data_IF_624795753627
#
_entry.id   IF_624795753627
#
_cell.length_a   1.000
_cell.length_b   1.000
_cell.length_c   1.000
_cell.angle_alpha   90.00
_cell.angle_beta   90.00
_cell.angle_gamma   90.00
#
_symmetry.space_group_name_H-M   'P 1'
#
loop_
_entity.id
_entity.type
_entity.pdbx_description
1 polymer ?
#
# COMPACT_ATOMS: atom_id res chain seq x y z
N UNK A 1 -17.35 -28.57 -2.15
CA UNK A 1 -17.11 -27.36 -1.58
C UNK A 1 -16.00 -27.11 -1.70
N UNK A 2 -16.18 -25.68 -1.79
CA UNK A 2 -14.64 -24.22 -1.93
C UNK A 2 -14.80 -24.83 -0.42
N UNK A 3 -13.05 -24.89 -0.49
CA UNK A 3 -12.09 -24.89 0.66
C UNK A 3 -12.16 -23.46 1.24
N UNK A 4 -12.26 -23.09 2.55
CA UNK A 4 -12.58 -22.04 2.96
C UNK A 4 -11.73 -21.03 3.22
N UNK A 5 -11.97 -19.56 2.94
CA UNK A 5 -10.59 -18.83 2.97
C UNK A 5 -9.61 -18.89 3.60
N UNK A 6 -8.21 -18.26 3.29
CA UNK A 6 -7.10 -18.79 4.01
C UNK A 6 -7.03 -17.28 5.02
N UNK A 7 -6.32 -16.94 6.05
CA UNK A 7 -6.29 -15.90 6.99
C UNK A 7 -5.38 -14.85 5.85
N UNK A 8 -5.42 -13.84 5.62
CA UNK A 8 -4.49 -13.34 5.02
C UNK A 8 -4.75 -13.18 3.42
N UNK A 9 -5.56 -13.92 2.91
CA UNK A 9 -6.58 -13.87 1.61
C UNK A 9 -7.39 -12.64 1.37
N UNK A 10 -7.45 -12.02 0.16
CA UNK A 10 -8.30 -11.19 -0.48
C UNK A 10 -9.30 -11.93 -1.12
N UNK A 11 -10.34 -11.49 -0.47
CA UNK A 11 -11.79 -12.45 -0.98
C UNK A 11 -12.51 -11.16 -2.14
N UNK A 12 -13.38 -11.16 -2.72
CA UNK A 12 -14.76 -10.69 -2.76
C UNK A 12 -16.09 -11.16 -1.85
N UNK A 13 -16.81 -11.09 -1.92
CA UNK A 13 -17.88 -11.69 -1.25
C UNK A 13 -19.05 -10.70 -1.24
N UNK A 14 -20.18 -11.52 -1.17
CA UNK A 14 -21.50 -11.47 -1.71
C UNK A 14 -22.03 -12.41 0.28
N UNK A 15 -22.75 -10.89 0.69
CA UNK A 15 -23.52 -11.28 1.93
C UNK A 15 -24.81 -10.23 1.77
N UNK A 16 -26.40 -10.80 2.67
CA UNK A 16 -27.08 -10.14 2.66
C UNK A 16 -27.47 -9.63 4.38
N UNK A 17 -28.10 -8.58 4.46
CA UNK A 17 -28.55 -7.94 5.52
C UNK A 17 -30.42 -7.85 5.70
N UNK A 18 -30.54 -6.88 6.42
CA UNK A 18 -31.60 -7.06 7.06
C UNK A 18 -32.36 -5.84 5.61
N UNK A 19 -31.89 -5.16 4.95
CA UNK A 19 -32.02 -3.99 3.76
C UNK A 19 -30.97 -4.75 2.28
N UNK A 20 -31.01 -6.16 2.60
CA UNK A 20 -31.07 -6.98 0.88
C UNK A 20 -29.42 -7.31 1.04
N UNK A 21 -29.19 -7.50 -0.71
CA UNK A 21 -28.10 -8.33 -1.11
C UNK A 21 -26.47 -7.31 -0.85
N UNK A 22 -25.60 -7.38 -0.20
CA UNK A 22 -24.58 -6.63 0.05
C UNK A 22 -23.31 -7.02 -0.89
N UNK A 23 -22.40 -6.50 -1.55
CA UNK A 23 -21.19 -7.20 -2.14
C UNK A 23 -19.23 -6.43 -1.10
N UNK A 24 -18.38 -6.77 -1.08
CA UNK A 24 -17.73 -6.03 0.04
C UNK A 24 -16.07 -7.04 -0.95
N UNK A 25 -15.42 -6.46 -0.80
CA UNK A 25 -13.55 -6.96 -0.97
C UNK A 25 -12.67 -6.26 0.42
N UNK A 26 -12.21 -7.59 0.86
CA UNK A 26 -11.45 -7.69 2.08
C UNK A 26 -10.73 -8.52 2.11
N UNK A 27 -10.00 -8.30 3.27
CA UNK A 27 -8.75 -9.31 3.79
C UNK A 27 -8.97 -10.37 5.05
N UNK A 28 -9.34 -10.93 4.51
CA UNK A 28 -9.56 -12.74 5.63
C UNK A 28 -8.12 -12.65 7.01
N UNK A 29 -9.05 -11.88 7.99
CA UNK A 29 -8.14 -11.74 9.30
C UNK A 29 -7.94 -13.30 10.05
N UNK A 30 -9.25 -13.50 9.96
CA UNK A 30 -9.71 -14.96 11.25
C UNK A 30 -11.11 -15.52 10.59
N UNK A 31 -10.83 -16.58 10.58
CA UNK A 31 -12.36 -17.86 10.42
C UNK A 31 -12.55 -18.35 11.75
N UNK A 32 -13.40 -18.47 12.64
CA UNK A 32 -14.31 -19.01 13.31
C UNK A 32 -15.75 -19.84 12.84
N UNK A 33 -15.81 -20.73 14.53
CA UNK A 33 -17.46 -21.26 14.55
C UNK A 33 -18.91 -20.35 14.08
N UNK A 34 -18.38 -18.88 14.03
CA UNK A 34 -19.54 -18.17 14.54
C UNK A 34 -19.25 -17.14 13.26
N UNK A 35 -18.31 -17.53 12.18
CA UNK A 35 -18.32 -16.35 11.15
C UNK A 35 -17.17 -16.44 10.73
N UNK A 36 -16.86 -15.47 9.92
CA UNK A 36 -15.53 -14.57 8.71
C UNK A 36 -15.07 -13.62 9.34
N UNK A 37 -14.15 -12.98 10.23
CA UNK A 37 -13.53 -11.41 10.27
C UNK A 37 -13.13 -11.38 9.43
N UNK A 38 -13.03 -9.88 8.61
CA UNK A 38 -12.43 -9.53 7.67
C UNK A 38 -11.40 -8.18 7.81
N UNK A 39 -10.95 -8.09 7.50
CA UNK A 39 -10.52 -6.24 6.90
C UNK A 39 -11.08 -5.54 5.37
N UNK A 40 -11.90 -4.75 5.56
CA UNK A 40 -12.34 -4.35 4.57
C UNK A 40 -11.05 -3.35 3.78
N UNK A 41 -11.91 -2.09 2.57
CA UNK A 41 -10.53 -1.72 1.99
C UNK A 41 -10.38 -0.25 2.87
N UNK A 42 -10.84 0.32 3.66
CA UNK A 42 -10.42 0.91 4.75
C UNK A 42 -10.06 0.37 5.74
N UNK A 43 -9.79 -1.11 6.02
CA UNK A 43 -9.07 -1.55 6.83
C UNK A 43 -9.94 -1.60 7.96
N UNK A 44 -11.13 -1.16 7.89
CA UNK A 44 -12.28 -1.45 9.00
C UNK A 44 -12.72 -3.50 9.29
N UNK A 45 -12.02 -3.64 10.65
CA UNK A 45 -12.85 -4.85 10.73
C UNK A 45 -14.40 -4.84 10.68
N UNK A 46 -14.66 -5.88 10.01
CA UNK A 46 -15.92 -7.02 10.07
C UNK A 46 -16.40 -8.30 10.24
N UNK A 47 -17.02 -8.28 11.10
CA UNK A 47 -17.39 -9.80 11.77
C UNK A 47 -18.73 -10.47 10.58
N UNK A 48 -18.56 -11.28 9.49
CA UNK A 48 -19.93 -11.34 9.03
C UNK A 48 -20.15 -13.12 9.38
N UNK A 49 -21.27 -13.19 9.92
CA UNK A 49 -22.00 -14.91 10.25
C UNK A 49 -21.84 -15.24 8.77
N UNK A 50 -21.47 -17.01 9.48
CA UNK A 50 -22.01 -18.16 8.03
C UNK A 50 -23.39 -17.47 7.62
N UNK A 51 -23.99 -17.81 8.46
CA UNK A 51 -26.21 -17.44 8.29
C UNK A 51 -25.97 -16.44 7.13
N UNK A 52 -25.08 -14.87 7.22
CA UNK A 52 -25.35 -14.18 6.43
C UNK A 52 -24.66 -14.37 4.79
N UNK A 53 -23.65 -15.00 4.93
CA UNK A 53 -23.00 -15.38 3.95
C UNK A 53 -23.26 -16.26 2.64
N UNK A 54 -23.75 -15.54 1.39
CA UNK A 54 -24.17 -15.58 0.33
C UNK A 54 -22.62 -16.55 -0.77
N UNK A 55 -22.31 -15.98 -0.58
CA UNK A 55 -20.90 -16.78 -1.63
C UNK A 55 -19.65 -15.61 -1.66
N UNK A 56 -18.34 -16.02 -1.73
CA UNK A 56 -17.65 -15.96 -2.04
C UNK A 56 -16.38 -16.15 -2.82
N UNK A 57 -15.40 -15.46 -2.94
CA UNK A 57 -14.18 -16.35 -4.31
C UNK A 57 -13.29 -15.48 -3.70
N UNK A 58 -12.02 -15.92 -3.98
CA UNK A 58 -10.77 -15.20 -4.01
C UNK A 58 -10.46 -14.49 -5.18
N UNK A 59 -9.59 -13.37 -5.01
CA UNK A 59 -9.41 -12.32 -6.29
C UNK A 59 -7.95 -12.10 -5.86
N UNK A 60 -7.40 -11.42 -6.86
CA UNK A 60 -5.64 -11.16 -6.70
C UNK A 60 -5.42 -10.40 -5.41
N UNK A 61 -4.41 -10.67 -4.75
CA UNK A 61 -3.84 -10.30 -3.55
C UNK A 61 -3.46 -8.61 -4.20
N UNK A 62 -3.14 -8.42 -4.94
CA UNK A 62 -2.85 -6.84 -5.80
C UNK A 62 -3.88 -6.98 -6.95
N UNK A 63 -4.61 -6.14 -7.26
CA UNK A 63 -5.06 -5.52 -8.18
C UNK A 63 -4.17 -5.10 -9.36
N UNK A 64 -4.37 -5.35 -10.16
CA UNK A 64 -3.30 -4.60 -11.16
C UNK A 64 -3.69 -3.34 -11.53
N UNK A 65 -2.69 -2.65 -11.85
CA UNK A 65 -2.85 -0.80 -11.34
C UNK A 65 -3.03 -0.75 -13.15
N UNK A 66 -3.31 0.48 -13.73
CA UNK A 66 -2.96 0.99 -14.74
C UNK A 66 -1.70 1.26 -15.13
N UNK A 67 -1.36 1.55 -16.39
CA UNK A 67 0.07 1.92 -16.58
C UNK A 67 0.84 3.22 -15.59
N UNK A 68 1.68 2.89 -14.91
CA UNK A 68 1.86 4.09 -13.90
C UNK A 68 2.49 5.34 -14.70
N UNK A 69 3.02 5.04 -16.02
CA UNK A 69 3.96 6.07 -17.00
C UNK A 69 2.66 7.18 -17.32
N UNK A 70 1.23 6.82 -17.13
CA UNK A 70 0.05 7.65 -17.69
C UNK A 70 -0.65 8.25 -16.57
N UNK A 71 0.85 8.02 -15.19
CA UNK A 71 -0.45 9.01 -14.02
C UNK A 71 -0.52 10.73 -14.08
N UNK A 72 -1.23 11.03 -13.55
CA UNK A 72 -1.35 12.71 -13.51
C UNK A 72 -0.47 13.10 -12.63
N UNK A 73 0.20 13.68 -13.41
CA UNK A 73 1.61 13.88 -12.65
C UNK A 73 1.50 15.30 -11.43
N UNK A 74 0.61 16.17 -11.79
CA UNK A 74 -0.33 16.95 -10.73
C UNK A 74 -0.44 16.20 -9.52
N UNK A 75 -1.30 15.41 -9.52
CA UNK A 75 -1.28 14.24 -8.66
C UNK A 75 -0.80 13.98 -7.70
N UNK A 76 0.33 13.25 -8.40
CA UNK A 76 1.73 12.41 -7.41
C UNK A 76 2.42 13.74 -7.33
N UNK A 77 2.60 14.75 -8.14
CA UNK A 77 3.42 16.20 -7.17
C UNK A 77 2.68 16.38 -5.80
N UNK A 78 1.56 17.06 -5.48
CA UNK A 78 0.56 17.26 -4.67
C UNK A 78 0.99 15.99 -3.58
N UNK A 79 0.34 14.63 -3.78
CA UNK A 79 0.74 13.63 -2.89
C UNK A 79 2.48 13.69 -2.14
N UNK A 80 3.14 14.37 -3.06
CA UNK A 80 4.25 14.00 -2.74
C UNK A 80 5.11 14.89 -1.62
N UNK A 81 4.08 16.68 -1.91
CA UNK A 81 4.34 17.59 -0.90
C UNK A 81 3.02 17.10 0.12
N UNK A 82 2.53 16.30 0.43
CA UNK A 82 1.74 16.05 1.63
C UNK A 82 2.44 15.81 2.86
N UNK A 83 1.94 16.62 3.48
CA UNK A 83 2.92 16.97 5.24
C UNK A 83 2.78 15.75 6.03
N UNK A 84 2.07 14.71 5.91
CA UNK A 84 2.37 13.43 6.41
C UNK A 84 3.54 12.85 6.61
N UNK A 85 3.64 12.69 5.21
CA UNK A 85 5.14 12.28 4.89
C UNK A 85 6.25 12.59 5.13
N UNK A 86 6.26 14.11 6.15
CA UNK A 86 7.17 14.18 6.86
C UNK A 86 7.59 13.30 8.24
N UNK A 87 8.71 13.39 8.49
CA UNK A 87 9.58 13.10 9.70
C UNK A 87 9.25 14.10 10.79
N UNK A 88 9.66 13.61 11.73
CA UNK A 88 9.62 15.11 12.94
C UNK A 88 10.71 15.73 12.93
N UNK A 89 11.46 15.69 11.94
CA UNK A 89 12.74 16.43 11.80
C UNK A 89 13.57 17.16 10.49
N UNK A 90 12.64 16.97 9.23
CA UNK A 90 12.93 17.07 8.07
C UNK A 90 12.21 18.32 7.73
N UNK A 91 13.14 19.52 7.10
CA UNK A 91 11.98 20.91 6.23
C UNK A 91 11.63 20.63 5.25
N UNK A 92 10.70 21.39 4.92
CA UNK A 92 9.33 21.34 3.76
C UNK A 92 9.18 20.25 2.55
N UNK A 93 8.68 19.48 2.77
CA UNK A 93 8.33 18.46 1.52
C UNK A 93 8.48 19.00 0.32
N UNK A 94 7.72 19.94 -0.20
CA UNK A 94 7.44 20.60 -1.07
C UNK A 94 8.58 20.81 -2.35
N UNK A 95 9.57 20.46 -1.70
CA UNK A 95 10.97 21.03 -2.26
C UNK A 95 11.23 19.64 -3.29
N UNK A 96 10.92 19.69 -3.85
CA UNK A 96 11.92 18.31 -4.97
C UNK A 96 13.65 18.49 -4.42
N UNK A 97 14.18 17.63 -3.40
CA UNK A 97 15.39 17.84 -3.67
C UNK A 97 16.39 17.99 -4.89
N UNK A 98 17.49 18.37 -4.70
CA UNK A 98 18.61 18.71 -6.24
C UNK A 98 18.96 17.27 -6.12
N UNK A 99 18.60 16.25 -7.51
CA UNK A 99 18.80 15.39 -7.83
C UNK A 99 17.52 14.06 -7.46
N UNK A 100 16.55 14.53 -6.77
CA UNK A 100 16.07 13.31 -6.26
C UNK A 100 14.68 13.16 -7.46
N UNK A 101 14.49 11.54 -7.53
CA UNK A 101 14.41 11.09 -8.71
C UNK A 101 12.45 10.76 -8.63
N UNK A 102 11.41 11.02 -9.37
CA UNK A 102 10.32 10.59 -9.16
C UNK A 102 10.52 9.30 -10.03
N UNK A 103 9.72 8.29 -9.11
CA UNK A 103 10.01 6.77 -9.64
C UNK A 103 8.55 6.11 -8.91
N UNK A 104 7.81 5.70 -10.19
CA UNK A 104 6.70 5.14 -10.21
C UNK A 104 6.79 3.23 -10.66
N UNK A 105 5.74 2.47 -10.00
CA UNK A 105 5.61 1.19 -10.59
C UNK A 105 4.11 0.58 -9.60
N UNK A 106 3.54 0.05 -10.60
CA UNK A 106 2.18 -1.31 -10.35
C UNK A 106 3.12 -1.39 -8.83
N UNK A 107 2.31 -1.98 -7.86
CA UNK A 107 1.90 -2.94 -6.84
C UNK A 107 2.49 -4.26 -7.12
N UNK A 108 1.19 -4.53 -8.24
CA UNK A 108 1.20 -6.40 -8.61
C UNK A 108 2.68 -6.51 -9.21
N UNK A 109 3.18 -5.39 -9.94
CA UNK A 109 4.39 -5.80 -10.36
C UNK A 109 6.02 -5.97 -9.26
N UNK A 110 6.01 -5.34 -8.23
CA UNK A 110 6.82 -4.97 -7.40
C UNK A 110 6.35 -6.67 -6.28
N UNK A 111 4.94 -6.65 -5.95
CA UNK A 111 5.03 -7.59 -4.87
C UNK A 111 5.04 -8.83 -5.42
N UNK A 112 4.40 -8.79 -6.88
CA UNK A 112 4.05 -10.21 -7.31
C UNK A 112 2.52 -11.04 -6.78
N UNK A 113 2.25 -12.30 -7.03
CA UNK A 113 1.32 -12.80 -6.11
C UNK A 113 1.01 -12.75 -4.70
N UNK A 114 1.97 -12.93 -3.93
CA UNK A 114 2.09 -12.90 -2.40
C UNK A 114 2.09 -11.65 -1.93
N UNK A 115 0.71 -11.81 -0.89
CA UNK A 115 1.08 -11.04 0.56
C UNK A 115 0.33 -11.90 1.52
N UNK A 116 1.14 -12.37 2.54
CA UNK A 116 1.84 -11.58 3.48
C UNK A 116 2.95 -11.93 4.20
N UNK A 117 3.82 -10.88 5.04
CA UNK A 117 4.20 -12.04 6.41
C UNK A 117 3.69 -10.55 7.16
N UNK A 118 3.51 -9.69 7.68
CA UNK A 118 2.88 -8.94 9.03
C UNK A 118 1.74 -8.03 8.26
N UNK A 119 0.68 -7.94 9.38
CA UNK A 119 -0.32 -7.40 9.04
C UNK A 119 -0.40 -5.93 9.27
N UNK A 120 -0.74 -4.97 8.24
CA UNK A 120 -0.72 -3.32 8.11
C UNK A 120 -0.29 -2.92 9.66
N UNK A 121 -0.99 -3.44 10.79
CA UNK A 121 -0.88 -2.84 12.46
C UNK A 121 0.57 -2.76 12.73
N UNK A 122 1.84 -3.70 11.87
CA UNK A 122 3.04 -3.33 12.55
C UNK A 122 3.46 -2.16 11.99
N UNK A 123 3.38 -1.12 11.12
CA UNK A 123 3.23 0.34 10.65
C UNK A 123 2.80 1.00 10.34
N UNK A 124 1.64 1.02 10.63
CA UNK A 124 0.71 1.99 10.49
C UNK A 124 0.62 2.51 11.71
N UNK A 125 0.44 4.06 11.47
CA UNK A 125 0.83 5.73 12.47
C UNK A 125 -0.68 6.07 12.51
N UNK A 126 -1.76 5.75 11.77
CA UNK A 126 -2.81 6.12 11.66
C UNK A 126 -3.29 7.06 10.60
N UNK A 127 -4.70 7.30 10.20
CA UNK A 127 -4.88 8.70 9.38
C UNK A 127 -4.37 7.83 8.30
N UNK A 128 -4.59 6.85 7.48
CA UNK A 128 -3.68 6.74 5.84
C UNK A 128 -2.76 6.82 6.33
N UNK A 129 -1.58 6.47 6.66
CA UNK A 129 -0.01 6.46 6.79
C UNK A 129 0.58 5.31 7.92
N UNK A 130 1.41 5.02 7.03
CA UNK A 130 2.90 4.12 7.32
C UNK A 130 4.69 4.90 7.68
N UNK A 131 4.79 3.76 8.61
CA UNK A 131 5.89 4.10 8.75
C UNK A 131 6.92 2.68 8.80
N UNK A 132 8.19 3.29 8.39
CA UNK A 132 8.96 1.56 8.70
C UNK A 132 10.25 1.85 8.54
N UNK A 133 11.25 1.44 9.80
CA UNK A 133 12.90 1.70 9.99
C UNK A 133 13.17 0.65 9.54
N UNK A 134 14.38 0.67 8.94
CA UNK A 134 15.69 -0.45 9.13
C UNK A 134 16.89 -0.23 9.45
N UNK A 135 17.11 -0.02 10.40
CA UNK A 135 18.70 0.87 10.34
C UNK A 135 18.44 2.15 9.84
N UNK A 136 19.65 2.43 9.06
CA UNK A 136 19.27 4.19 8.55
C UNK A 136 18.94 4.33 7.92
N UNK A 137 18.17 3.40 7.06
CA UNK A 137 17.10 2.90 5.88
C UNK A 137 15.43 3.25 6.97
N UNK A 138 14.78 4.71 6.41
CA UNK A 138 13.34 5.07 7.11
C UNK A 138 12.71 5.26 5.82
N UNK A 139 10.83 5.42 5.93
CA UNK A 139 10.65 5.87 4.89
C UNK A 139 9.10 5.35 5.54
N UNK A 140 8.50 6.85 5.44
CA UNK A 140 6.94 7.28 5.40
C UNK A 140 5.99 7.04 4.09
N UNK A 141 4.75 6.28 4.58
CA UNK A 141 3.76 6.49 2.93
C UNK A 141 2.39 6.39 3.47
N UNK A 142 1.79 7.40 2.46
CA UNK A 142 0.49 7.35 2.08
C UNK A 142 0.28 7.22 1.25
N UNK A 143 -1.52 6.36 1.15
CA UNK A 143 -2.54 6.17 0.41
C UNK A 143 -3.40 7.12 0.23
N UNK A 144 -3.75 7.70 -1.59
CA UNK A 144 -5.11 8.23 -1.68
C UNK A 144 -5.66 7.74 -3.27
N UNK A 145 -6.81 7.00 -2.97
CA UNK A 145 -7.42 6.19 -4.35
C UNK A 145 -6.46 5.00 -4.41
N UNK A 146 -6.40 5.16 -5.63
CA UNK A 146 -5.33 3.70 -6.42
C UNK A 146 -4.03 4.28 -6.03
N UNK A 147 -3.53 5.15 -5.43
CA UNK A 147 -1.98 5.00 -5.55
C UNK A 147 -1.51 5.31 -3.74
N UNK A 148 -0.15 5.03 -3.81
CA UNK A 148 0.68 5.17 -2.81
C UNK A 148 1.50 5.83 -3.32
N UNK A 149 2.43 6.98 -2.17
CA UNK A 149 3.00 7.75 -2.19
C UNK A 149 4.46 7.27 -0.86
N UNK A 150 5.69 7.11 -1.11
CA UNK A 150 6.53 6.35 -0.43
C UNK A 150 7.84 7.80 -0.31
N UNK A 151 7.64 8.24 0.86
CA UNK A 151 9.54 9.54 1.34
C UNK A 151 10.23 8.27 2.01
N UNK A 152 11.30 8.14 1.47
CA UNK A 152 12.18 8.06 2.33
C UNK A 152 13.27 8.92 2.79
N UNK A 153 13.55 8.98 4.19
CA UNK A 153 13.63 10.00 4.75
C UNK A 153 15.33 9.76 4.80
N UNK A 154 16.31 10.94 5.00
CA UNK A 154 17.72 10.40 4.86
C UNK A 154 18.47 10.19 5.85
N UNK A 155 18.75 9.06 5.73
CA UNK A 155 19.77 8.39 6.51
C UNK A 155 21.20 9.36 6.20
N UNK A 156 22.09 9.14 7.27
CA UNK A 156 23.57 9.51 6.77
C UNK A 156 24.32 8.42 5.83
N UNK A 157 25.01 8.49 4.79
CA UNK A 157 25.18 8.21 4.07
C UNK A 157 26.46 7.15 4.57
N UNK A 158 27.07 5.46 3.86
CA UNK A 158 25.98 5.49 2.90
C UNK A 158 24.70 4.08 2.99
N UNK A 159 23.67 4.86 2.72
CA UNK A 159 22.22 4.10 2.38
C UNK A 159 22.59 2.91 1.83
N UNK A 160 23.31 1.76 2.81
CA UNK A 160 22.79 0.27 2.55
C UNK A 160 21.72 -0.03 1.28
N UNK A 161 21.84 0.02 -0.02
CA UNK A 161 20.89 -0.28 -0.77
C UNK A 161 19.11 -1.43 0.03
N UNK A 162 20.20 -2.55 -0.05
CA UNK A 162 19.38 -3.59 0.70
C UNK A 162 18.49 -3.09 1.45
N UNK A 163 18.44 -2.37 2.31
CA UNK A 163 17.67 -1.42 3.54
C UNK A 163 16.51 -0.92 3.16
N UNK A 164 17.14 0.24 2.09
CA UNK A 164 16.14 0.83 1.42
C UNK A 164 14.80 0.07 0.29
N UNK A 165 15.45 -1.08 -0.20
CA UNK A 165 14.30 -1.96 -1.12
C UNK A 165 13.50 -2.78 0.01
N UNK A 166 14.12 -2.72 0.96
CA UNK A 166 13.42 -3.49 2.34
C UNK A 166 12.22 -2.57 2.92
N UNK A 167 12.66 -1.55 3.13
CA UNK A 167 11.79 -0.63 3.23
C UNK A 167 10.68 -0.19 2.64
N UNK A 168 11.23 -0.22 1.16
CA UNK A 168 9.58 0.45 0.02
C UNK A 168 8.82 -1.16 -0.07
N UNK A 169 9.32 -2.59 -0.02
CA UNK A 169 9.06 -3.54 -0.22
C UNK A 169 7.98 -3.70 1.06
N UNK A 170 7.84 -3.36 2.13
CA UNK A 170 7.59 -3.15 3.59
C UNK A 170 6.03 -2.00 3.45
N UNK A 171 6.58 -0.64 2.72
CA UNK A 171 5.41 -0.42 2.86
C UNK A 171 4.70 -0.02 1.29
N UNK A 172 5.19 -0.51 0.39
CA UNK A 172 4.24 -1.20 -0.62
C UNK A 172 3.53 -1.98 -0.10
N UNK A 173 3.79 -3.20 0.15
CA UNK A 173 2.71 -4.21 1.21
C UNK A 173 1.66 -4.02 1.94
N UNK A 174 2.08 -2.67 2.90
CA UNK A 174 1.28 -2.03 3.65
C UNK A 174 0.01 -1.13 2.68
N UNK A 175 0.72 -0.71 1.44
CA UNK A 175 -0.20 0.25 0.56
C UNK A 175 -1.56 -0.93 -0.57
N UNK A 176 -0.56 -1.92 -0.21
CA UNK A 176 -1.65 -3.01 -1.09
C UNK A 176 -3.16 -3.35 -0.29
N UNK A 177 -2.69 -3.45 1.36
CA UNK A 177 -3.80 -3.92 2.39
C UNK A 177 -4.83 -2.52 2.09
N UNK A 178 -4.50 -1.56 1.64
CA UNK A 178 -5.21 -0.11 1.28
C UNK A 178 -5.57 -0.01 0.19
N UNK A 179 -5.84 -1.04 -0.46
CA UNK A 179 -6.28 -1.20 -2.03
C UNK A 179 -5.64 -0.40 -3.25
N UNK A 180 -4.70 0.40 -2.62
CA UNK A 180 -3.53 0.99 -3.80
C UNK A 180 -3.27 -0.08 -5.22
N UNK A 181 -3.09 0.70 -5.94
CA UNK A 181 -2.54 0.05 -7.04
C UNK A 181 -1.15 -0.21 -8.07
N UNK A 182 -0.93 0.76 -7.76
CA UNK A 182 0.00 1.72 -8.29
C UNK A 182 1.08 2.82 -7.06
N UNK A 183 2.42 2.88 -7.01
CA UNK A 183 3.59 3.42 -6.38
C UNK A 183 3.94 4.36 -6.96
N UNK A 184 4.12 5.53 -6.23
CA UNK A 184 5.58 6.20 -6.74
C UNK A 184 6.53 6.51 -5.16
N UNK A 185 7.94 5.97 -5.77
CA UNK A 185 8.92 6.40 -4.29
C UNK A 185 9.14 7.90 -4.85
N UNK A 186 10.07 8.76 -3.36
CA UNK A 186 10.55 9.76 -3.54
C UNK A 186 11.75 9.70 -2.86
N UNK A 187 12.73 10.79 -2.59
CA UNK A 187 13.55 11.01 -1.22
C UNK A 187 14.71 10.31 -1.87
N UNK A 188 15.18 9.41 -3.07
CA UNK A 188 16.38 8.49 -3.62
C UNK A 188 17.23 9.56 -4.79
N UNK A 189 18.25 9.25 -5.38
CA UNK A 189 19.09 9.38 -6.58
C UNK A 189 18.98 9.02 -7.29
N UNK A 190 18.92 7.49 -7.24
CA UNK A 190 18.63 6.46 -7.98
C UNK A 190 17.44 5.65 -8.22
N UNK A 191 17.49 5.14 -9.09
CA UNK A 191 16.05 4.35 -9.59
C UNK A 191 16.00 2.66 -8.74
N UNK A 192 15.07 2.35 -8.28
CA UNK A 192 15.23 1.04 -7.60
C UNK A 192 14.26 -0.40 -8.95
N UNK A 193 15.12 -1.28 -8.42
CA UNK A 193 14.93 -2.40 -9.32
C UNK A 193 13.10 -2.58 -8.94
N UNK A 194 12.48 -2.34 -10.62
CA UNK A 194 11.46 -2.95 -10.34
C UNK A 194 10.32 -1.78 -10.85
N UNK A 195 11.09 -0.61 -10.23
CA UNK A 195 10.52 0.95 -10.48
C UNK A 195 10.62 1.79 -11.99
N UNK A 196 9.79 2.52 -12.74
CA UNK A 196 10.19 3.28 -13.41
C UNK A 196 10.03 4.72 -13.62
N UNK A 197 11.84 5.61 -13.76
CA UNK A 197 11.89 6.62 -13.19
C UNK A 197 10.63 7.54 -14.28
N UNK A 198 9.84 8.87 -13.55
CA UNK A 198 9.33 9.79 -14.69
C UNK A 198 10.31 10.94 -14.59
N UNK A 199 10.75 11.14 -15.73
CA UNK A 199 11.62 12.42 -16.02
C UNK A 199 11.08 13.53 -15.65
N UNK A 200 11.60 14.64 -14.95
CA UNK A 200 11.83 16.12 -14.64
C UNK A 200 11.58 17.08 -15.49
N UNK A 201 10.12 17.02 -15.30
CA UNK A 201 9.85 18.59 -16.73
C UNK A 201 10.99 19.44 -16.49
N UNK A 202 11.96 19.73 -17.30
CA UNK A 202 12.70 20.90 -17.41
C UNK A 202 11.53 22.10 -17.01
N UNK A 203 11.15 23.20 -16.13
CA UNK A 203 10.47 23.82 -16.25
C UNK A 203 11.39 24.96 -16.90
#
# INVERSE_FOLDING_TARGET
MSDLPVPGQRIALRWHDGDGPRELIGHVQRIGPEGLTLLDRALTPRLLGWQSLDSWRGVPQVPRGRDPRAADRALLDRMAADHRLRGSAEPDPGVARPGEVCQVARLADLLGPAIPAQGPEAYDTGGGTATCTLGPAEGRAIAVGEWATIRLAKGEPPHDGDRTEQVVAALARWAAYRDARNVQVRGTDRVLPGFTALGLRST
#
